data_IF_060824655011
#
_entry.id   IF_060824655011
#
_cell.length_a   1.000
_cell.length_b   1.000
_cell.length_c   1.000
_cell.angle_alpha   90.00
_cell.angle_beta   90.00
_cell.angle_gamma   90.00
#
_symmetry.space_group_name_H-M   'P 1'
#
loop_
_entity.id
_entity.type
_entity.pdbx_description
1 polymer ?
#
# COMPACT_ATOMS: atom_id res chain seq x y z
N UNK A 1 24.93 11.20 1.15
CA UNK A 1 24.78 10.20 1.08
C UNK A 1 23.41 9.90 -0.25
N UNK A 2 23.32 9.23 -1.27
CA UNK A 2 22.32 9.56 -2.89
C UNK A 2 20.87 9.60 -2.01
N UNK A 3 20.26 10.41 -2.82
CA UNK A 3 19.01 10.26 -2.47
C UNK A 3 18.33 10.68 -3.82
N UNK A 4 16.69 10.33 -4.19
CA UNK A 4 16.20 10.79 -5.42
C UNK A 4 15.51 12.24 -5.32
N UNK A 5 16.01 13.00 -5.45
CA UNK A 5 14.90 14.65 -5.02
C UNK A 5 14.36 15.18 -6.30
N UNK A 6 13.02 15.93 -5.50
CA UNK A 6 11.98 16.34 -6.79
C UNK A 6 12.27 17.89 -6.57
N UNK A 7 12.02 19.12 -6.95
CA UNK A 7 12.18 20.44 -7.13
C UNK A 7 11.06 20.96 -7.18
N UNK A 8 10.30 19.96 -8.69
CA UNK A 8 8.76 20.76 -8.83
C UNK A 8 8.25 19.69 -9.14
N UNK A 9 6.82 19.85 -9.78
CA UNK A 9 6.25 18.75 -9.97
C UNK A 9 6.51 18.59 -11.76
N UNK A 10 6.16 17.36 -11.86
CA UNK A 10 6.03 17.00 -13.25
C UNK A 10 6.30 15.69 -13.58
N UNK A 11 6.90 15.20 -15.08
CA UNK A 11 7.53 13.76 -15.33
C UNK A 11 8.55 13.25 -14.84
N UNK A 12 8.50 11.82 -14.92
CA UNK A 12 9.78 11.44 -14.58
C UNK A 12 10.90 12.16 -14.06
N UNK A 13 10.95 12.78 -15.72
CA UNK A 13 12.57 13.57 -15.79
C UNK A 13 12.98 14.42 -14.42
N UNK A 14 11.66 14.88 -13.38
CA UNK A 14 12.09 15.58 -12.39
C UNK A 14 12.64 14.57 -11.23
N UNK A 15 12.86 13.65 -10.94
CA UNK A 15 13.05 13.22 -10.44
C UNK A 15 14.57 13.06 -10.70
N UNK A 16 15.56 13.13 -9.77
CA UNK A 16 17.06 13.35 -10.13
C UNK A 16 17.58 13.09 -8.98
N UNK A 17 18.53 12.11 -9.02
CA UNK A 17 19.73 11.80 -8.08
C UNK A 17 20.81 12.98 -7.82
N UNK A 18 20.82 12.96 -6.63
CA UNK A 18 21.63 13.86 -5.72
C UNK A 18 22.39 13.39 -4.23
N UNK A 19 23.59 14.14 -4.47
CA UNK A 19 24.24 14.30 -2.82
C UNK A 19 22.98 15.11 -1.75
N UNK A 20 23.39 14.20 -0.36
CA UNK A 20 22.79 15.09 -0.13
C UNK A 20 23.36 14.54 1.41
N UNK A 21 23.20 15.22 2.78
CA UNK A 21 23.66 14.96 4.44
C UNK A 21 22.65 13.63 4.40
N UNK A 22 23.30 12.93 5.26
CA UNK A 22 22.60 11.81 6.11
C UNK A 22 21.91 12.99 7.02
N UNK A 23 20.77 12.46 6.97
CA UNK A 23 18.96 12.86 8.59
C UNK A 23 19.85 12.05 9.56
N UNK A 24 20.08 13.25 10.26
CA UNK A 24 19.81 13.22 11.69
C UNK A 24 18.88 12.50 12.18
N UNK A 25 18.72 11.72 13.36
CA UNK A 25 17.39 11.60 13.97
C UNK A 25 16.95 12.17 15.59
N UNK A 26 15.60 11.66 15.73
CA UNK A 26 15.25 12.40 16.83
C UNK A 26 15.24 11.18 17.92
N UNK A 27 14.82 11.37 19.42
CA UNK A 27 15.38 10.33 20.33
C UNK A 27 14.11 9.14 19.71
N UNK A 28 12.90 9.11 19.10
CA UNK A 28 12.10 8.28 19.49
C UNK A 28 12.33 7.63 18.00
N UNK A 29 13.40 7.82 17.14
CA UNK A 29 13.18 7.13 15.61
C UNK A 29 14.83 6.72 15.79
N UNK A 30 15.02 5.62 14.57
CA UNK A 30 15.74 4.84 13.80
C UNK A 30 16.56 5.30 12.78
N UNK A 31 17.90 5.28 12.52
CA UNK A 31 18.44 5.77 11.57
C UNK A 31 18.15 4.28 10.49
N UNK A 32 17.79 3.91 9.60
CA UNK A 32 17.99 3.16 8.37
C UNK A 32 18.76 3.26 7.34
N UNK A 33 19.61 2.32 7.24
CA UNK A 33 20.34 2.01 5.89
C UNK A 33 19.42 1.52 5.05
N UNK A 34 18.89 1.64 3.85
CA UNK A 34 17.83 1.15 3.44
C UNK A 34 18.91 0.46 2.29
N UNK A 35 17.58 -0.83 2.21
CA UNK A 35 18.29 -1.89 1.47
C UNK A 35 17.51 -2.24 0.05
N UNK A 36 15.97 -1.95 0.65
CA UNK A 36 14.73 -1.98 -0.74
C UNK A 36 13.78 -0.91 0.19
N UNK A 37 12.99 -0.23 -1.05
CA UNK A 37 12.15 0.63 -1.69
C UNK A 37 11.03 0.07 -2.66
N UNK A 38 9.41 0.31 -2.31
CA UNK A 38 9.06 -0.13 -2.71
C UNK A 38 8.31 0.97 -3.46
N UNK A 39 7.31 0.59 -4.73
CA UNK A 39 6.95 2.38 -5.90
C UNK A 39 5.24 2.14 -5.35
N UNK A 40 4.45 3.22 -5.39
CA UNK A 40 3.50 3.09 -5.13
C UNK A 40 2.52 4.17 -6.13
N UNK A 41 1.09 4.13 -6.54
CA UNK A 41 0.48 4.82 -7.21
C UNK A 41 0.08 6.37 -6.67
N UNK A 42 0.20 6.13 -5.42
CA UNK A 42 0.38 7.72 -4.76
C UNK A 42 1.87 8.09 -4.67
N UNK A 43 2.96 8.06 -5.20
CA UNK A 43 4.06 8.21 -5.23
C UNK A 43 4.13 9.23 -6.38
N UNK A 44 3.36 8.76 -7.50
CA UNK A 44 3.84 9.06 -9.20
C UNK A 44 2.49 10.47 -9.09
N UNK A 45 1.34 9.89 -8.23
CA UNK A 45 0.65 11.09 -7.80
C UNK A 45 1.01 12.68 -7.10
N UNK A 46 1.83 12.19 -5.92
CA UNK A 46 2.45 13.61 -5.47
C UNK A 46 3.74 13.78 -6.48
N UNK A 47 4.59 13.11 -6.96
CA UNK A 47 5.19 14.03 -8.30
C UNK A 47 4.65 14.54 -9.00
N UNK A 48 3.19 14.06 -9.78
CA UNK A 48 2.95 14.84 -10.59
C UNK A 48 2.45 16.02 -10.42
N UNK A 49 1.58 16.31 -9.09
CA UNK A 49 0.67 16.82 -8.72
C UNK A 49 1.32 17.61 -7.60
N UNK A 50 1.04 19.56 -7.74
CA UNK A 50 1.58 19.97 -6.27
C UNK A 50 0.47 20.04 -5.83
N UNK A 51 -0.79 19.81 -5.71
CA UNK A 51 -1.93 19.89 -4.37
C UNK A 51 -2.00 18.21 -3.65
N UNK A 52 -1.07 17.26 -4.39
CA UNK A 52 -0.97 16.33 -3.48
C UNK A 52 0.28 15.87 -2.87
N UNK A 53 1.26 17.15 -3.51
CA UNK A 53 2.29 16.90 -2.64
C UNK A 53 2.27 18.12 -1.40
N UNK A 54 1.33 18.71 -1.31
CA UNK A 54 0.91 19.36 -0.16
C UNK A 54 0.26 19.13 0.65
N UNK A 55 -0.61 18.24 0.04
CA UNK A 55 -1.63 17.57 1.52
C UNK A 55 -1.21 16.05 1.67
N UNK A 56 -0.55 15.54 1.40
CA UNK A 56 -0.04 14.10 1.18
C UNK A 56 1.05 13.98 1.94
N UNK A 57 2.06 14.71 1.08
CA UNK A 57 4.01 14.90 1.63
C UNK A 57 3.92 16.18 2.93
N UNK A 58 3.17 16.84 3.29
CA UNK A 58 2.74 18.38 3.64
C UNK A 58 4.80 18.40 4.24
N UNK A 59 5.02 19.21 3.07
CA UNK A 59 6.53 19.80 3.03
C UNK A 59 6.69 20.95 4.49
N UNK A 60 7.56 21.18 5.12
CA UNK A 60 8.14 22.45 5.70
C UNK A 60 7.95 23.19 4.49
N UNK A 61 7.77 24.68 5.29
CA UNK A 61 7.64 26.02 4.48
C UNK A 61 8.70 26.61 3.92
N UNK A 62 9.90 25.95 4.10
CA UNK A 62 11.13 26.27 3.66
C UNK A 62 11.48 25.34 2.36
N UNK A 63 10.53 24.02 2.47
CA UNK A 63 11.44 23.03 2.01
C UNK A 63 11.14 23.64 0.36
N UNK A 64 12.09 23.59 -0.32
CA UNK A 64 12.28 23.53 -2.12
C UNK A 64 12.58 22.73 -2.69
N UNK A 65 13.28 21.50 -2.12
CA UNK A 65 13.50 20.42 -2.62
C UNK A 65 13.25 19.29 -1.64
N UNK A 66 12.46 17.98 -2.24
CA UNK A 66 11.73 16.81 -1.68
C UNK A 66 12.53 15.47 -2.52
N UNK A 67 12.22 14.77 -1.08
CA UNK A 67 12.46 13.60 -1.36
C UNK A 67 11.29 12.40 -1.07
N UNK A 68 10.79 12.40 -2.01
CA UNK A 68 9.37 11.44 -1.92
C UNK A 68 9.26 9.93 -1.25
N UNK A 69 8.64 8.96 -1.46
CA UNK A 69 8.43 7.72 -1.25
C UNK A 69 8.03 7.35 0.34
N UNK A 70 7.63 5.97 1.07
CA UNK A 70 7.31 5.63 2.32
C UNK A 70 7.34 4.42 2.56
N UNK A 71 7.92 3.48 1.85
CA UNK A 71 8.01 1.91 1.45
C UNK A 71 9.54 1.61 1.86
N UNK A 72 10.08 1.14 3.04
CA UNK A 72 11.38 0.69 2.99
C UNK A 72 11.44 -0.11 4.13
N UNK A 73 12.57 -1.29 3.49
CA UNK A 73 12.94 -2.09 4.58
C UNK A 73 14.56 -1.95 4.09
N UNK A 74 15.18 -2.08 5.26
CA UNK A 74 16.77 -1.62 5.82
C UNK A 74 17.03 -2.35 6.91
N UNK A 75 18.27 -1.78 7.67
CA UNK A 75 18.99 -2.05 8.60
C UNK A 75 18.88 -1.23 9.51
N UNK A 76 18.66 -1.27 10.42
CA UNK A 76 19.12 -0.02 11.57
C UNK A 76 20.61 -0.05 11.98
N UNK A 77 21.31 1.74 11.56
CA UNK A 77 22.21 2.08 11.61
C UNK A 77 22.43 2.84 13.15
N UNK A 78 21.24 3.18 14.04
CA UNK A 78 21.77 4.19 15.08
C UNK A 78 19.99 4.55 15.03
N UNK A 79 19.86 4.22 16.78
CA UNK A 79 18.74 4.60 17.52
C UNK A 79 19.10 5.45 18.22
N UNK A 80 17.48 6.12 18.73
CA UNK A 80 17.27 7.42 19.23
C UNK A 80 17.42 7.04 20.63
N UNK A 81 17.62 8.05 21.84
CA UNK A 81 18.00 7.29 23.33
C UNK A 81 16.33 7.22 23.84
N UNK A 82 15.16 7.14 23.31
CA UNK A 82 14.27 6.36 23.76
C UNK A 82 13.58 5.28 23.19
N UNK A 83 14.46 4.98 21.94
CA UNK A 83 14.36 3.52 21.08
C UNK A 83 14.29 2.32 22.03
N UNK A 84 13.73 1.83 22.62
CA UNK A 84 13.98 0.41 23.11
C UNK A 84 13.99 -1.28 22.29
N UNK A 85 12.96 -0.56 21.62
CA UNK A 85 12.02 -2.11 20.54
C UNK A 85 13.61 -2.56 19.71
N UNK A 86 14.22 -1.91 19.14
CA UNK A 86 15.24 -1.74 17.88
C UNK A 86 17.02 -1.83 18.91
N UNK A 87 17.60 -2.01 17.83
CA UNK A 87 18.96 -1.90 18.02
C UNK A 87 19.64 -2.01 16.76
N UNK A 88 21.09 -1.50 16.85
CA UNK A 88 21.63 -1.39 15.67
C UNK A 88 22.25 -2.81 15.04
N UNK A 89 22.26 -3.09 13.88
CA UNK A 89 21.97 -4.24 13.19
C UNK A 89 20.94 -4.65 12.88
N UNK A 90 19.57 -4.51 13.32
CA UNK A 90 17.96 -5.21 12.88
C UNK A 90 17.93 -4.65 11.70
N UNK A 91 17.26 -5.95 11.49
CA UNK A 91 16.85 -5.87 10.32
C UNK A 91 14.90 -5.36 9.88
N UNK A 92 14.79 -4.33 9.80
CA UNK A 92 13.68 -3.86 10.03
C UNK A 92 12.60 -3.38 7.95
N UNK A 93 11.49 -2.83 8.61
CA UNK A 93 10.12 -2.59 7.48
C UNK A 93 9.45 -1.95 8.00
N UNK A 94 8.70 -1.28 7.15
CA UNK A 94 7.62 -0.16 7.49
C UNK A 94 7.23 0.65 6.31
N UNK A 95 6.13 1.08 6.10
CA UNK A 95 5.51 2.76 5.38
C UNK A 95 5.56 3.83 6.78
N UNK A 96 6.82 4.54 6.01
CA UNK A 96 7.26 5.74 7.27
C UNK A 96 6.60 6.94 7.35
N UNK A 97 5.84 8.21 8.09
CA UNK A 97 5.63 8.83 7.97
C UNK A 97 4.40 9.18 7.14
N UNK A 98 3.24 8.38 6.67
CA UNK A 98 2.37 8.32 5.53
C UNK A 98 0.92 8.52 6.47
N UNK A 99 0.38 9.98 6.01
CA UNK A 99 0.44 11.10 5.27
C UNK A 99 1.59 11.94 5.79
N UNK A 100 2.20 12.25 5.26
CA UNK A 100 3.57 13.09 5.91
C UNK A 100 4.98 12.67 5.06
N UNK A 101 5.94 13.28 5.42
CA UNK A 101 6.96 13.46 4.94
C UNK A 101 7.92 12.00 4.99
N UNK A 102 7.90 11.28 3.92
CA UNK A 102 8.25 9.94 4.68
C UNK A 102 10.21 9.43 4.44
N UNK A 103 10.46 10.43 2.81
CA UNK A 103 11.65 10.86 2.55
C UNK A 103 12.42 9.05 2.13
N UNK A 104 11.88 8.17 1.64
CA UNK A 104 12.42 6.85 1.69
C UNK A 104 13.45 6.93 0.63
N UNK A 105 13.23 7.45 -0.73
CA UNK A 105 13.81 7.15 -1.51
C UNK A 105 15.44 8.09 -1.70
N UNK A 106 16.19 7.18 -0.80
CA UNK A 106 17.29 7.39 -0.31
C UNK A 106 18.18 6.28 0.08
N UNK A 107 19.55 6.33 0.53
CA UNK A 107 20.18 5.48 1.10
C UNK A 107 19.96 5.38 2.64
N UNK A 108 19.55 6.86 3.48
CA UNK A 108 19.32 6.44 4.33
C UNK A 108 18.31 7.29 4.67
N UNK A 109 17.36 6.73 6.00
CA UNK A 109 16.31 7.40 6.34
C UNK A 109 16.11 7.63 7.54
N UNK A 110 15.24 8.37 8.46
CA UNK A 110 15.34 8.85 9.56
C UNK A 110 13.43 7.90 9.77
N UNK A 111 13.43 7.43 10.34
CA UNK A 111 11.80 6.48 10.64
C UNK A 111 11.23 6.35 11.98
N UNK A 112 9.88 7.10 13.05
CA UNK A 112 10.00 6.63 13.96
C UNK A 112 9.68 4.99 14.71
N UNK A 113 10.11 4.84 15.56
CA UNK A 113 10.43 3.68 15.73
C UNK A 113 8.82 2.91 16.13
N UNK A 114 7.85 3.54 16.21
CA UNK A 114 6.60 3.17 16.58
C UNK A 114 5.57 2.94 15.01
N UNK A 115 6.60 3.36 14.08
CA UNK A 115 5.72 2.75 12.76
C UNK A 115 6.35 1.65 11.72
N UNK A 116 7.62 0.99 12.27
CA UNK A 116 7.95 0.05 11.60
C UNK A 116 7.94 -1.11 12.70
N UNK A 117 8.70 -2.58 11.75
CA UNK A 117 8.92 -3.26 12.63
C UNK A 117 9.84 -4.34 12.05
N UNK A 118 10.31 -5.73 12.94
CA UNK A 118 11.27 -6.54 12.49
C UNK A 118 11.01 -7.22 11.40
N UNK A 119 11.86 -6.97 10.40
CA UNK A 119 11.78 -7.85 9.13
C UNK A 119 11.72 -9.48 9.36
N UNK A 120 10.34 -10.07 8.85
CA UNK A 120 10.77 -11.91 9.29
C UNK A 120 11.98 -12.50 8.13
N UNK A 121 12.66 -13.87 9.15
CA UNK A 121 13.60 -13.46 8.34
C UNK A 121 14.06 -14.62 7.17
N UNK A 122 13.14 -15.23 6.85
CA UNK A 122 12.44 -15.83 6.09
C UNK A 122 12.21 -15.01 4.48
N UNK A 123 11.90 -13.80 4.66
CA UNK A 123 11.97 -13.02 2.98
C UNK A 123 13.10 -12.31 3.08
N UNK A 124 13.40 -11.69 1.49
CA UNK A 124 14.10 -10.58 1.07
C UNK A 124 13.48 -9.25 1.76
N UNK A 125 14.41 -8.36 1.65
CA UNK A 125 14.39 -7.35 2.48
C UNK A 125 13.10 -6.29 0.83
N UNK A 126 13.74 -6.57 -0.31
CA UNK A 126 12.33 -6.82 -1.33
C UNK A 126 10.83 -6.89 -1.39
N UNK A 127 10.92 -8.31 -0.56
CA UNK A 127 9.56 -8.79 -0.34
C UNK A 127 8.85 -8.32 1.05
N UNK A 128 9.99 -7.53 2.05
CA UNK A 128 9.48 -6.95 3.07
C UNK A 128 8.82 -5.17 2.44
N UNK A 129 9.90 -4.61 1.89
CA UNK A 129 9.68 -3.42 1.21
C UNK A 129 8.10 -3.64 0.33
N UNK A 130 8.54 -4.36 -0.45
CA UNK A 130 6.71 -4.80 -1.09
C UNK A 130 5.14 -4.59 0.17
N UNK A 131 5.50 -4.91 1.21
CA UNK A 131 4.41 -5.41 1.98
C UNK A 131 3.91 -4.31 2.84
N UNK A 132 4.27 -3.55 2.51
CA UNK A 132 4.30 -2.09 3.72
C UNK A 132 3.12 -1.09 3.17
N UNK A 133 2.84 -0.04 2.29
CA UNK A 133 2.02 0.38 1.92
C UNK A 133 1.05 -0.36 1.35
N UNK A 134 0.97 -1.29 0.88
CA UNK A 134 0.03 -1.96 -0.10
C UNK A 134 -0.64 -2.86 0.77
N UNK A 135 0.13 -3.98 1.89
CA UNK A 135 -0.35 -4.65 2.90
C UNK A 135 -0.95 -4.07 3.95
N UNK A 136 -0.48 -3.17 4.33
CA UNK A 136 -1.21 -1.83 5.40
C UNK A 136 -2.71 -1.64 5.19
N UNK A 137 -2.70 -1.20 3.77
CA UNK A 137 -4.19 -0.45 3.23
C UNK A 137 -4.73 -1.74 3.16
N UNK A 138 -4.39 -2.92 2.77
CA UNK A 138 -5.46 -4.12 2.85
C UNK A 138 -5.80 -4.25 3.99
N UNK A 139 -4.95 -4.30 5.38
CA UNK A 139 -5.28 -4.86 6.48
C UNK A 139 -5.71 -3.62 7.00
N UNK A 140 -5.71 -2.83 7.10
CA UNK A 140 -6.45 -1.45 7.55
C UNK A 140 -7.85 -1.58 6.91
N UNK A 141 -8.44 -1.99 5.70
CA UNK A 141 -9.30 -1.39 4.90
C UNK A 141 -10.23 -3.26 5.61
N UNK A 142 -9.29 -4.16 5.52
CA UNK A 142 -10.51 -5.05 6.25
C UNK A 142 -10.34 -5.71 7.43
N UNK A 143 -9.19 -5.05 8.21
CA UNK A 143 -9.23 -5.81 9.77
C UNK A 143 -9.86 -4.89 10.56
N UNK A 144 -8.81 -3.50 10.33
CA UNK A 144 -9.26 -2.11 11.04
C UNK A 144 -10.90 -1.66 10.42
N UNK A 145 -11.68 -1.50 9.47
CA UNK A 145 -12.72 -0.81 9.05
C UNK A 145 -13.54 -2.05 9.03
N UNK A 146 -13.93 -3.07 8.23
CA UNK A 146 -14.60 -3.55 7.91
C UNK A 146 -14.36 -4.48 9.06
N UNK A 147 -13.85 -5.38 10.23
CA UNK A 147 -13.58 -6.06 11.12
C UNK A 147 -13.80 -7.48 10.44
N UNK A 148 -13.31 -7.71 9.16
CA UNK A 148 -13.38 -9.08 8.41
C UNK A 148 -13.32 -10.26 9.67
N UNK A 149 -14.02 -11.12 9.38
CA UNK A 149 -14.12 -12.71 10.32
C UNK A 149 -13.96 -13.68 9.22
N UNK A 150 -14.30 -14.91 9.95
CA UNK A 150 -14.68 -16.16 9.30
C UNK A 150 -15.37 -16.58 8.35
N UNK A 151 -15.91 -16.87 7.88
CA UNK A 151 -17.16 -17.12 6.48
C UNK A 151 -17.54 -15.81 6.18
N UNK A 152 -17.03 -14.83 6.13
CA UNK A 152 -17.84 -13.39 5.77
C UNK A 152 -17.20 -13.93 3.79
N UNK A 153 -18.14 -12.98 3.04
CA UNK A 153 -17.99 -13.16 1.66
C UNK A 153 -17.58 -11.77 1.21
N UNK A 154 -16.01 -11.91 0.63
CA UNK A 154 -15.56 -10.91 0.39
C UNK A 154 -15.38 -10.63 -1.48
N UNK A 155 -15.71 -9.35 -1.57
CA UNK A 155 -15.74 -8.83 -3.14
C UNK A 155 -14.12 -7.97 -3.44
N UNK A 156 -13.21 -8.43 -3.41
CA UNK A 156 -11.79 -7.56 -3.82
C UNK A 156 -11.82 -7.01 -5.54
N UNK A 157 -11.69 -5.84 -5.69
CA UNK A 157 -11.49 -5.26 -6.53
C UNK A 157 -9.87 -5.21 -7.17
N UNK A 158 -9.57 -5.24 -8.62
CA UNK A 158 -7.81 -4.95 -8.67
C UNK A 158 -7.33 -6.63 -7.80
N UNK A 159 -7.58 -7.45 -7.83
CA UNK A 159 -7.14 -8.52 -6.82
C UNK A 159 -6.17 -8.65 -7.19
N UNK A 160 -5.38 -8.76 -8.39
CA UNK A 160 -3.83 -9.12 -8.89
C UNK A 160 -3.10 -7.75 -8.83
N UNK A 161 -3.66 -6.40 -8.40
CA UNK A 161 -2.54 -5.28 -8.25
C UNK A 161 -2.11 -5.25 -6.31
N UNK A 162 -1.18 -4.06 -6.72
CA UNK A 162 -0.41 -4.12 -5.57
C UNK A 162 -1.43 -4.27 -3.96
N UNK A 163 -2.25 -3.35 -3.70
CA UNK A 163 -3.27 -3.54 -2.62
C UNK A 163 -3.72 -5.04 -2.71
N UNK A 164 -4.94 -5.42 -4.20
CA UNK A 164 -5.47 -6.34 -4.25
C UNK A 164 -4.67 -7.78 -3.91
N UNK A 165 -3.74 -8.21 -3.94
CA UNK A 165 -2.90 -9.25 -4.15
C UNK A 165 -2.63 -9.23 -2.47
N UNK A 166 -2.70 -8.41 -1.50
CA UNK A 166 -2.48 -8.63 -0.09
C UNK A 166 -3.46 -8.85 0.59
N UNK A 167 -4.56 -8.12 -0.17
CA UNK A 167 -6.30 -8.40 0.15
C UNK A 167 -6.57 -9.77 0.51
N UNK A 168 -6.37 -10.62 -1.15
CA UNK A 168 -7.25 -11.88 -0.92
C UNK A 168 -6.34 -12.46 0.06
N UNK A 169 -4.98 -12.51 0.37
CA UNK A 169 -4.16 -13.51 1.16
C UNK A 169 -4.53 -13.10 2.48
N UNK A 170 -5.11 -11.64 3.18
CA UNK A 170 -5.12 -11.02 4.40
C UNK A 170 -6.82 -11.77 4.39
N UNK A 171 -7.48 -11.91 3.88
CA UNK A 171 -9.38 -11.92 3.58
C UNK A 171 -9.22 -13.81 3.86
N UNK A 172 -8.17 -14.43 2.92
CA UNK A 172 -8.15 -15.84 3.19
C UNK A 172 -7.96 -16.37 4.28
N UNK A 173 -6.67 -15.75 5.36
CA UNK A 173 -6.23 -15.87 6.77
C UNK A 173 -7.05 -15.92 7.37
N UNK A 174 -8.24 -15.49 7.60
CA UNK A 174 -9.06 -15.11 8.10
C UNK A 174 -10.33 -15.98 7.79
N UNK A 175 -10.47 -16.68 7.05
CA UNK A 175 -10.77 -17.83 6.64
C UNK A 175 -12.49 -17.67 5.73
N UNK A 176 -12.56 -16.21 5.07
CA UNK A 176 -13.54 -15.71 4.37
C UNK A 176 -13.33 -16.06 3.15
N UNK A 177 -14.60 -16.30 2.55
CA UNK A 177 -14.82 -16.51 0.94
C UNK A 177 -14.66 -15.38 -0.08
N UNK A 178 -13.18 -15.37 -0.69
CA UNK A 178 -13.13 -14.06 -1.45
C UNK A 178 -13.59 -14.47 -2.79
N UNK A 179 -13.88 -13.69 -3.45
CA UNK A 179 -13.84 -13.23 -4.95
C UNK A 179 -13.30 -12.04 -5.20
N UNK A 180 -12.49 -12.67 -6.49
CA UNK A 180 -11.32 -11.65 -6.73
C UNK A 180 -12.14 -10.63 -8.37
N UNK A 181 -11.38 -9.66 -8.68
CA UNK A 181 -11.46 -8.97 -10.24
C UNK A 181 -10.75 -8.37 -10.08
N UNK A 182 -10.61 -8.74 -12.10
CA UNK A 182 -8.92 -8.12 -13.13
C UNK A 182 -9.58 -8.16 -13.97
N UNK A 183 -8.70 -8.36 -14.69
CA UNK A 183 -8.37 -8.79 -16.11
C UNK A 183 -7.94 -10.46 -16.60
N UNK A 184 -8.41 -10.78 -17.63
CA UNK A 184 -8.38 -12.30 -18.43
C UNK A 184 -7.02 -12.86 -17.70
N UNK A 185 -5.98 -11.74 -17.86
CA UNK A 185 -4.29 -12.20 -17.72
C UNK A 185 -4.32 -12.47 -16.60
N UNK A 186 -4.93 -11.82 -14.90
CA UNK A 186 -4.39 -12.13 -14.06
C UNK A 186 -5.54 -13.10 -13.06
N UNK A 187 -6.46 -13.58 -13.74
CA UNK A 187 -7.26 -15.27 -13.65
C UNK A 187 -6.48 -16.04 -12.28
N UNK A 188 -5.35 -16.64 -12.78
CA UNK A 188 -4.78 -17.82 -12.53
C UNK A 188 -3.60 -17.39 -11.26
N UNK A 189 -2.95 -15.95 -11.42
CA UNK A 189 -2.31 -15.39 -10.64
C UNK A 189 -3.55 -15.25 -9.60
N UNK A 190 -4.17 -15.08 -9.02
CA UNK A 190 -5.37 -14.27 -8.42
C UNK A 190 -5.88 -15.64 -7.64
N UNK A 191 -6.78 -16.60 -7.96
CA UNK A 191 -6.71 -18.05 -7.99
C UNK A 191 -5.93 -18.69 -7.38
N UNK A 192 -4.52 -18.49 -7.50
CA UNK A 192 -3.13 -19.28 -6.95
C UNK A 192 -2.76 -17.95 -5.43
N UNK A 193 -3.68 -17.09 -5.36
CA UNK A 193 -3.38 -16.56 -3.89
C UNK A 193 -4.44 -17.02 -3.11
N UNK A 194 -5.13 -17.83 -3.62
CA UNK A 194 -6.39 -18.59 -2.67
C UNK A 194 -7.79 -17.59 -2.79
N UNK A 195 -8.15 -17.03 -3.73
CA UNK A 195 -9.41 -16.52 -4.03
C UNK A 195 -10.07 -17.80 -4.99
N UNK A 196 -11.58 -17.23 -4.05
CA UNK A 196 -12.32 -18.91 -4.42
C UNK A 196 -13.26 -18.78 -5.68
N UNK A 197 -13.57 -17.53 -5.98
CA UNK A 197 -14.29 -16.77 -7.73
C UNK A 197 -13.53 -15.75 -7.90
N UNK A 198 -13.42 -16.03 -9.50
CA UNK A 198 -12.84 -14.91 -10.24
C UNK A 198 -13.94 -14.18 -11.23
N UNK A 199 -13.95 -12.96 -11.16
CA UNK A 199 -14.81 -12.26 -12.10
C UNK A 199 -13.39 -11.51 -13.14
N UNK A 200 -13.65 -11.78 -14.63
CA UNK A 200 -12.81 -10.89 -15.68
C UNK A 200 -14.44 -9.75 -15.96
N UNK A 201 -14.03 -8.34 -15.42
CA UNK A 201 -14.72 -7.34 -15.77
C UNK A 201 -14.27 -6.93 -16.84
N UNK A 202 -13.72 -7.58 -17.96
CA UNK A 202 -13.44 -7.32 -19.52
C UNK A 202 -14.48 -8.18 -20.22
N UNK A 203 -15.32 -9.36 -19.81
CA UNK A 203 -16.10 -10.28 -20.10
C UNK A 203 -17.44 -10.41 -19.78
N UNK A 204 -17.59 -9.58 -18.32
CA UNK A 204 -19.04 -9.48 -17.19
C UNK A 204 -19.24 -8.58 -16.59
N UNK A 205 -20.24 -8.46 -16.47
CA UNK A 205 -20.57 -7.53 -15.10
C UNK A 205 -20.21 -7.69 -13.41
N UNK A 206 -19.71 -7.46 -12.62
CA UNK A 206 -19.20 -8.24 -11.31
C UNK A 206 -21.01 -7.97 -10.70
N UNK A 207 -21.60 -6.44 -10.55
CA UNK A 207 -22.72 -6.70 -10.25
C UNK A 207 -23.44 -7.65 -10.15
N UNK A 208 -23.71 -7.65 -11.47
CA UNK A 208 -24.58 -8.52 -12.03
C UNK A 208 -24.26 -10.13 -11.35
N UNK A 209 -23.48 -10.71 -11.15
CA UNK A 209 -22.97 -11.96 -10.46
C UNK A 209 -22.70 -11.93 -8.57
N UNK A 210 -22.71 -10.71 -8.30
CA UNK A 210 -22.69 -10.92 -6.80
C UNK A 210 -23.47 -9.57 -6.28
N UNK A 211 -24.04 -9.76 -5.82
CA UNK A 211 -25.77 -9.02 -5.19
C UNK A 211 -25.32 -9.24 -3.65
N UNK A 212 -24.36 -10.40 -2.95
CA UNK A 212 -25.03 -10.74 -1.41
C UNK A 212 -23.24 -10.51 -0.51
N UNK A 213 -22.47 -9.62 -1.30
CA UNK A 213 -20.91 -9.83 -0.57
C UNK A 213 -21.24 -8.73 0.90
N UNK A 214 -20.69 -9.55 1.68
CA UNK A 214 -20.44 -8.83 3.24
C UNK A 214 -19.41 -7.78 3.24
N UNK A 215 -18.52 -7.69 2.54
CA UNK A 215 -17.87 -6.51 2.34
C UNK A 215 -16.88 -6.76 0.95
N UNK A 216 -17.18 -5.52 0.33
CA UNK A 216 -16.49 -4.86 -0.60
C UNK A 216 -15.42 -3.86 -0.55
N UNK A 217 -14.15 -4.43 -1.26
CA UNK A 217 -13.00 -3.66 -0.91
C UNK A 217 -12.82 -2.83 -2.26
N UNK A 218 -13.26 -1.98 -2.40
CA UNK A 218 -12.78 -1.50 -3.79
C UNK A 218 -11.83 -0.55 -3.36
N UNK A 219 -10.87 -0.48 -4.65
CA UNK A 219 -9.37 0.19 -4.82
C UNK A 219 -9.60 1.02 -5.71
N UNK A 220 -10.52 0.97 -6.99
CA UNK A 220 -10.63 1.37 -8.39
C UNK A 220 -11.16 2.61 -8.39
N UNK A 221 -10.47 3.74 -9.14
CA UNK A 221 -10.89 4.94 -8.91
C UNK A 221 -12.41 5.46 -10.20
N UNK A 222 -13.24 6.50 -9.80
CA UNK A 222 -14.72 6.35 -10.42
C UNK A 222 -15.82 6.44 -9.57
N UNK A 223 -16.79 7.24 -9.88
CA UNK A 223 -17.79 7.48 -8.38
C UNK A 223 -18.61 5.98 -9.61
N UNK A 224 -18.41 6.28 -10.62
CA UNK A 224 -19.17 4.75 -11.63
C UNK A 224 -19.25 3.64 -11.13
N UNK A 225 -17.98 3.15 -10.64
CA UNK A 225 -17.06 1.88 -10.32
C UNK A 225 -17.76 1.56 -9.12
N UNK A 226 -17.79 2.37 -7.86
CA UNK A 226 -18.05 2.85 -7.05
C UNK A 226 -19.52 2.55 -6.25
N UNK A 227 -20.60 2.92 -7.55
CA UNK A 227 -21.71 3.14 -7.24
C UNK A 227 -22.50 1.53 -7.70
N UNK A 228 -21.38 0.62 -8.44
CA UNK A 228 -21.44 -0.40 -8.89
C UNK A 228 -21.31 -1.86 -7.69
N UNK A 229 -19.80 -1.06 -6.78
CA UNK A 229 -19.67 -1.92 -5.99
C UNK A 229 -20.33 -1.64 -4.60
N UNK A 230 -21.26 -0.65 -4.46
CA UNK A 230 -22.28 -0.35 -3.41
C UNK A 230 -23.47 -1.44 -4.34
N UNK A 231 -24.00 -1.71 -5.58
CA UNK A 231 -24.57 -2.81 -5.73
C UNK A 231 -24.47 -3.71 -5.21
N UNK A 232 -23.43 -4.31 -5.83
CA UNK A 232 -22.97 -5.69 -5.26
C UNK A 232 -22.80 -6.34 -3.62
N UNK A 233 -22.90 -5.13 -2.64
CA UNK A 233 -23.05 -5.61 -0.89
C UNK A 233 -24.38 -5.82 -0.80
N UNK A 234 -24.31 -7.01 -0.08
CA UNK A 234 -25.57 -6.99 0.74
C UNK A 234 -26.42 -5.86 1.27
N UNK A 235 -27.77 -6.19 1.82
CA UNK A 235 -27.42 -5.37 3.14
C UNK A 235 -27.10 -4.98 4.14
N UNK A 236 -27.31 -3.85 4.68
CA UNK A 236 -26.46 -4.28 6.22
C UNK A 236 -24.62 -4.13 5.98
N UNK A 237 -24.30 -4.40 4.80
CA UNK A 237 -22.90 -4.95 4.26
C UNK A 237 -21.67 -3.70 4.57
N UNK A 238 -20.57 -3.57 4.18
CA UNK A 238 -19.47 -2.87 4.27
C UNK A 238 -18.89 -2.62 3.18
N UNK A 239 -18.75 -1.50 2.36
CA UNK A 239 -18.01 -1.39 1.23
C UNK A 239 -16.79 -0.32 1.93
N UNK A 240 -15.78 -0.69 1.16
CA UNK A 240 -14.36 0.04 1.88
C UNK A 240 -13.73 0.38 0.24
N UNK A 241 -13.48 2.14 0.24
CA UNK A 241 -13.27 2.44 -0.82
C UNK A 241 -11.47 3.62 -0.53
N UNK A 242 -10.57 2.99 -1.18
CA UNK A 242 -9.53 3.80 -1.17
C UNK A 242 -9.23 4.76 -2.01
N UNK A 243 -9.85 5.40 -2.93
CA UNK A 243 -10.50 6.00 -4.13
C UNK A 243 -11.16 7.43 -3.93
N UNK A 244 -12.93 7.31 -4.19
CA UNK A 244 -13.30 8.08 -4.51
C UNK A 244 -13.91 7.96 -3.02
N UNK A 245 -14.72 9.55 -2.51
CA UNK A 245 -15.68 9.42 -1.22
C UNK A 245 -16.93 9.40 -1.33
N UNK A 246 -17.31 8.66 -0.44
CA UNK A 246 -18.85 8.86 -0.14
C UNK A 246 -19.57 9.76 -0.36
N UNK A 247 -20.23 10.78 -1.91
CA UNK A 247 -21.14 11.68 -1.71
C UNK A 247 -22.03 11.83 -2.57
N UNK A 248 -22.75 12.74 -1.96
CA UNK A 248 -23.92 12.86 -2.94
C UNK A 248 -24.74 11.13 -3.09
N UNK A 249 -24.58 11.19 -4.79
CA UNK A 249 -25.36 9.67 -5.07
C UNK A 249 -24.86 7.96 -4.25
N UNK A 250 -23.86 8.41 -4.09
CA UNK A 250 -22.90 7.54 -3.61
C UNK A 250 -23.38 7.49 -2.09
N UNK A 251 -23.54 8.00 -1.03
CA UNK A 251 -24.06 8.19 0.13
C UNK A 251 -25.58 8.04 0.06
N UNK A 252 -26.26 8.23 -0.95
CA UNK A 252 -27.38 7.80 -0.46
C UNK A 252 -27.95 6.45 -0.88
N UNK A 253 -27.05 5.92 -1.61
CA UNK A 253 -27.55 4.49 -2.49
C UNK A 253 -27.08 3.76 -1.56
N UNK A 254 -25.52 3.63 -1.09
CA UNK A 254 -25.55 3.25 0.45
C UNK A 254 -25.99 3.52 1.75
N UNK A 255 -27.03 4.18 1.75
CA UNK A 255 -27.53 4.65 2.91
C UNK A 255 -29.42 3.82 2.36
N UNK A 256 -29.77 3.60 1.25
CA UNK A 256 -30.52 2.84 0.67
C UNK A 256 -30.16 1.51 1.43
N UNK A 257 -29.13 0.65 1.28
CA UNK A 257 -28.60 -0.84 1.29
C UNK A 257 -28.61 -0.59 3.12
N UNK A 258 -28.10 0.59 3.80
CA UNK A 258 -27.85 0.43 5.16
C UNK A 258 -26.36 0.14 5.66
N UNK A 259 -25.70 -0.08 4.71
CA UNK A 259 -24.08 0.38 4.10
C UNK A 259 -23.53 1.00 5.24
N UNK A 260 -22.10 -0.05 5.68
CA UNK A 260 -21.39 0.82 6.62
C UNK A 260 -20.66 1.29 5.02
N UNK A 261 -19.76 2.53 5.18
CA UNK A 261 -18.93 2.96 4.28
C UNK A 261 -17.85 3.75 4.68
N UNK A 262 -16.84 3.04 4.38
CA UNK A 262 -15.64 4.10 4.80
C UNK A 262 -14.38 4.55 3.56
N UNK A 263 -14.33 5.73 3.22
CA UNK A 263 -12.93 5.89 2.24
C UNK A 263 -12.08 6.17 3.27
N UNK A 264 -11.26 5.31 2.98
CA UNK A 264 -9.80 4.74 4.11
C UNK A 264 -8.84 5.53 3.02
N UNK A 265 -7.70 6.92 4.00
CA UNK A 265 -6.56 6.79 3.82
C UNK A 265 -5.77 6.10 4.64
N UNK A 266 -4.95 5.25 4.38
CA UNK A 266 -3.75 4.66 5.16
C UNK A 266 -3.03 5.03 6.04
N UNK A 267 -2.52 4.75 6.97
CA UNK A 267 -1.58 5.41 8.00
C UNK A 267 -0.30 4.91 8.06
N UNK A 268 0.47 4.98 8.51
CA UNK A 268 1.99 4.48 9.12
C UNK A 268 1.73 3.66 10.40
N UNK A 269 1.94 2.98 11.13
CA UNK A 269 1.10 1.87 12.01
C UNK A 269 2.25 1.01 12.40
N UNK A 270 3.45 1.08 13.00
CA UNK A 270 4.24 -0.18 13.44
C UNK A 270 3.48 -1.58 14.26
N UNK A 271 2.21 -1.79 14.95
CA UNK A 271 0.99 -2.51 15.43
C UNK A 271 1.03 -3.62 13.97
N UNK A 272 0.18 -2.26 13.13
CA UNK A 272 -0.21 -3.35 12.10
C UNK A 272 0.53 -3.99 11.33
N UNK A 273 2.19 -3.38 10.83
CA UNK A 273 3.20 -3.92 10.62
C UNK A 273 3.90 -5.28 11.20
N UNK A 274 3.88 -5.23 12.86
CA UNK A 274 4.04 -6.76 13.40
C UNK A 274 3.12 -7.67 13.08
N UNK A 275 1.58 -7.73 12.67
CA UNK A 275 0.44 -8.33 12.60
C UNK A 275 1.39 -8.84 11.01
N UNK A 276 1.10 -8.08 9.96
CA UNK A 276 1.39 -8.32 8.53
C UNK A 276 2.73 -9.45 9.12
N UNK A 277 4.25 -8.45 9.32
CA UNK A 277 5.21 -9.53 9.55
C UNK A 277 4.33 -11.24 9.93
N UNK A 278 3.94 -11.23 11.27
CA UNK A 278 3.49 -12.14 11.73
C UNK A 278 3.08 -13.06 10.71
N UNK A 279 1.53 -12.88 9.60
CA UNK A 279 1.14 -13.59 8.47
C UNK A 279 2.62 -14.15 7.41
N UNK A 280 3.30 -13.15 7.39
CA UNK A 280 4.58 -13.20 6.28
C UNK A 280 5.70 -14.80 7.20
N UNK A 281 6.21 -14.30 8.20
CA UNK A 281 6.57 -15.51 9.37
C UNK A 281 5.33 -17.22 9.38
N UNK A 282 4.41 -16.85 9.21
CA UNK A 282 3.33 -17.78 8.70
C UNK A 282 3.24 -18.37 7.59
N UNK A 283 4.32 -17.66 6.53
CA UNK A 283 3.56 -18.06 5.14
C UNK A 283 1.85 -18.13 4.75
N UNK A 284 1.17 -17.08 5.57
CA UNK A 284 0.01 -16.65 5.41
C UNK A 284 -0.38 -15.86 4.08
N UNK A 285 0.52 -15.17 3.88
CA UNK A 285 0.68 -13.75 2.88
C UNK A 285 2.12 -13.48 2.99
N UNK A 286 2.42 -13.51 1.22
CA UNK A 286 3.41 -12.86 0.00
C UNK A 286 3.55 -12.24 -0.42
N UNK A 287 4.65 -11.45 -0.60
CA UNK A 287 4.98 -10.48 -1.25
C UNK A 287 5.34 -10.95 -3.20
N UNK A 288 4.08 -10.75 -3.88
CA UNK A 288 5.02 -10.53 -5.64
C UNK A 288 5.16 -9.72 -5.79
N UNK A 289 6.56 -9.49 -6.35
CA UNK A 289 7.46 -8.84 -7.03
C UNK A 289 8.08 -8.81 -7.83
N UNK A 290 7.11 -8.42 -9.09
CA UNK A 290 6.90 -8.45 -10.32
C UNK A 290 8.50 -7.99 -11.48
N UNK A 291 8.50 -6.73 -10.89
CA UNK A 291 9.95 -6.17 -11.15
C UNK A 291 10.70 -5.71 -10.37
N UNK A 292 12.38 -5.47 -10.36
CA UNK A 292 13.14 -5.06 -9.89
C UNK A 292 13.93 -4.09 -10.67
N UNK A 293 13.98 -2.94 -9.93
CA UNK A 293 15.10 -1.75 -10.52
C UNK A 293 16.37 -1.50 -9.40
N UNK A 294 17.23 -0.98 -10.38
CA UNK A 294 18.36 -0.28 -9.60
C UNK A 294 18.08 1.02 -9.20
N UNK A 295 18.72 1.67 -8.21
CA UNK A 295 18.42 2.81 -7.18
C UNK A 295 18.14 4.17 -8.52
N UNK A 296 19.17 4.00 -8.89
CA UNK A 296 19.68 4.88 -10.34
C UNK A 296 18.53 5.34 -11.47
N UNK A 297 17.38 3.72 -11.59
CA UNK A 297 16.66 3.49 -12.12
C UNK A 297 14.99 3.75 -11.93
N UNK A 298 15.15 4.11 -10.43
CA UNK A 298 13.84 4.56 -10.05
C UNK A 298 12.90 5.67 -10.75
N UNK A 299 13.67 6.66 -11.72
CA UNK A 299 12.53 7.12 -12.53
C UNK A 299 11.88 6.42 -13.78
N UNK A 300 12.23 5.18 -14.00
CA UNK A 300 12.04 4.01 -14.87
C UNK A 300 10.85 3.09 -14.21
N UNK A 301 10.58 3.21 -12.79
CA UNK A 301 9.84 2.16 -11.76
C UNK A 301 8.79 3.10 -12.09
N UNK A 302 8.62 4.44 -11.42
CA UNK A 302 7.67 4.82 -12.08
C UNK A 302 6.57 5.14 -13.07
N UNK A 303 7.99 5.33 -14.26
CA UNK A 303 7.08 5.12 -15.75
C UNK A 303 6.52 3.47 -15.91
N UNK A 304 6.81 2.55 -14.84
CA UNK A 304 6.34 1.22 -15.34
C UNK A 304 4.74 0.90 -14.58
N UNK A 305 4.92 1.67 -13.29
CA UNK A 305 3.89 1.34 -12.73
C UNK A 305 2.35 2.45 -13.21
N UNK A 306 2.82 3.54 -13.65
CA UNK A 306 2.25 4.33 -14.86
C UNK A 306 1.27 3.29 -15.46
N UNK A 307 2.26 2.32 -16.07
CA UNK A 307 1.49 1.80 -17.25
C UNK A 307 0.13 1.03 -16.96
N UNK A 308 0.10 0.64 -15.45
CA UNK A 308 -1.41 0.13 -14.85
C UNK A 308 -1.63 -1.28 -14.56
N UNK A 309 -0.58 -1.89 -15.48
CA UNK A 309 -0.55 -3.31 -16.09
C UNK A 309 0.49 -3.82 -14.57
N UNK A 310 0.82 -3.27 -13.82
CA UNK A 310 1.47 -4.14 -12.77
C UNK A 310 0.68 -5.35 -12.02
N UNK A 311 1.39 -6.89 -12.03
CA UNK A 311 0.62 -7.73 -11.08
C UNK A 311 1.80 -7.29 -9.42
N UNK A 312 1.19 -7.44 -8.46
CA UNK A 312 1.71 -7.25 -7.35
C UNK A 312 2.67 -5.78 -7.36
N UNK A 313 3.51 -6.17 -7.05
CA UNK A 313 4.83 -4.61 -6.84
C UNK A 313 6.03 -4.50 -7.62
N UNK A 314 6.27 -3.20 -7.59
CA UNK A 314 7.46 -2.65 -8.11
C UNK A 314 8.34 -2.66 -6.56
N UNK A 315 9.49 -3.00 -6.83
CA UNK A 315 10.63 -2.66 -6.18
C UNK A 315 11.81 -1.81 -6.70
N UNK A 316 12.79 -1.17 -6.05
CA UNK A 316 13.91 -0.53 -6.31
C UNK A 316 15.07 -0.96 -5.31
N UNK A 317 15.92 -1.89 -5.56
CA UNK A 317 17.10 -2.14 -4.58
C UNK A 317 17.76 -1.07 -4.26
N UNK A 318 18.51 -0.65 -3.10
CA UNK A 318 19.58 0.59 -3.09
C UNK A 318 20.69 0.26 -2.13
#
# INVERSE_FOLDING_TARGET
MKAITLKENGGIEKLKLSDIDKPKINDDEVLIKVKAISINPVDTFVRQNKSSLQGILKPGKDENTFIIGWDVSGIVEETGGNVTEFKNGDEVFGMINFPGNGKAYAEYVAAPADQIALKPKNISHEEAAAATLAALTAWQGLVTYAKIKKDDKVLIHAAGGGVGHYAVQIAKSFGAYVIGTGSSSKKDFVLKLGADEYIDYTKESFEKKVNDAGIVFDSIPGSEHLLRSIAAAKNGGTVISIKPSFEGELADKAKAKELQTYRIMVSSNGNDMKQIAKLMVEGKIHSHVSEKFNFEDLPKAHQQIETGKTLGKIVVVV
#
